data_IF_333908409049
#
_entry.id   IF_333908409049
#
_cell.length_a   1.000
_cell.length_b   1.000
_cell.length_c   1.000
_cell.angle_alpha   90.00
_cell.angle_beta   90.00
_cell.angle_gamma   90.00
#
_symmetry.space_group_name_H-M   'P 1'
#
loop_
_entity.id
_entity.type
_entity.pdbx_description
1 polymer ?
#
# COMPACT_ATOMS: atom_id res chain seq x y z
N UNK A 1 -12.26 -10.68 4.06
CA UNK A 1 -10.66 -10.99 3.59
C UNK A 1 -10.10 -9.95 4.35
N UNK A 2 -9.30 -10.58 5.44
CA UNK A 2 -8.68 -9.26 6.74
C UNK A 2 -7.12 -9.07 5.83
N UNK A 3 -6.99 -7.90 5.33
CA UNK A 3 -5.41 -7.77 4.98
C UNK A 3 -4.87 -6.54 6.36
N UNK A 4 -3.99 -6.85 5.94
CA UNK A 4 -2.71 -6.46 6.90
C UNK A 4 -1.73 -5.31 6.18
N UNK A 5 -1.29 -4.23 6.76
CA UNK A 5 -0.54 -3.78 6.32
C UNK A 5 1.39 -3.40 6.99
N UNK A 6 2.39 -3.74 6.08
CA UNK A 6 3.03 -3.84 6.83
C UNK A 6 4.17 -2.20 6.20
N UNK A 7 4.50 -1.67 7.03
CA UNK A 7 5.75 -0.38 6.34
C UNK A 7 6.96 -0.84 6.41
N UNK A 8 7.27 -0.74 4.71
CA UNK A 8 8.84 -0.69 4.63
C UNK A 8 9.28 0.55 4.75
N UNK A 9 9.04 1.96 4.27
CA UNK A 9 9.83 2.88 4.13
C UNK A 9 8.53 4.15 4.38
N UNK A 10 9.11 4.90 5.37
CA UNK A 10 8.95 6.59 5.26
C UNK A 10 9.38 7.74 5.26
N UNK A 11 8.75 8.33 4.00
CA UNK A 11 9.63 9.67 3.97
C UNK A 11 8.44 11.32 4.63
N UNK A 12 9.29 12.24 4.07
CA UNK A 12 7.82 13.42 4.57
C UNK A 12 6.93 13.06 3.88
N UNK A 13 7.32 13.06 2.40
CA UNK A 13 6.34 13.05 1.20
C UNK A 13 5.73 11.21 1.02
N UNK A 14 6.31 10.47 1.51
CA UNK A 14 5.74 9.10 0.64
C UNK A 14 5.66 7.81 1.75
N UNK A 15 4.86 7.35 1.77
CA UNK A 15 4.89 6.06 2.55
C UNK A 15 4.58 4.70 1.34
N UNK A 16 5.55 3.44 2.13
CA UNK A 16 5.37 2.27 1.29
C UNK A 16 5.38 1.31 2.08
N UNK A 17 3.92 0.41 1.51
CA UNK A 17 3.34 -1.00 2.85
C UNK A 17 3.45 -1.95 1.65
N UNK A 18 4.13 -3.00 2.25
CA UNK A 18 3.40 -4.17 2.06
C UNK A 18 1.95 -5.06 2.06
N UNK A 19 0.93 -5.48 1.82
CA UNK A 19 -0.31 -5.86 2.12
C UNK A 19 -0.08 -7.30 1.98
N UNK A 20 -0.16 -7.86 3.08
CA UNK A 20 -0.88 -9.05 3.71
C UNK A 20 -2.28 -9.97 3.87
N UNK A 21 -2.04 -10.71 3.84
CA UNK A 21 -4.05 -11.15 4.04
C UNK A 21 -3.57 -12.48 4.95
N UNK A 22 -4.03 -11.80 6.68
CA UNK A 22 -4.16 -12.19 7.81
C UNK A 22 -4.85 -14.20 7.74
N UNK A 23 -4.68 -14.76 6.97
CA UNK A 23 -5.34 -15.75 6.75
C UNK A 23 -4.16 -16.75 6.27
N UNK A 24 -3.18 -15.93 5.32
CA UNK A 24 -2.50 -16.24 4.01
C UNK A 24 -1.02 -16.22 4.45
N UNK A 25 -0.82 -16.17 6.06
CA UNK A 25 0.64 -15.28 6.34
C UNK A 25 1.40 -15.97 5.68
N UNK A 26 1.56 -17.51 5.24
CA UNK A 26 2.81 -18.52 4.47
C UNK A 26 2.40 -17.86 3.58
N UNK A 27 1.90 -17.34 2.56
CA UNK A 27 1.89 -17.32 1.29
C UNK A 27 2.75 -15.97 0.77
N UNK A 28 3.24 -14.99 1.85
CA UNK A 28 3.86 -14.06 1.63
C UNK A 28 3.25 -12.61 1.63
N UNK A 29 3.86 -11.54 0.89
CA UNK A 29 3.34 -10.35 0.31
C UNK A 29 2.53 -10.76 -0.85
N UNK A 30 1.18 -10.05 -0.68
CA UNK A 30 0.46 -10.20 -2.26
C UNK A 30 0.09 -8.81 -2.72
N UNK A 31 1.00 -7.96 -2.46
CA UNK A 31 0.91 -6.55 -2.52
C UNK A 31 1.31 -5.92 -2.20
N UNK A 32 1.32 -4.36 -2.69
CA UNK A 32 2.37 -3.43 -2.05
C UNK A 32 1.09 -1.84 -2.15
N UNK A 33 1.22 -0.94 -1.32
CA UNK A 33 0.88 0.42 -1.17
C UNK A 33 1.76 1.20 -1.25
N UNK A 34 1.86 2.10 -2.32
CA UNK A 34 2.73 3.01 -2.24
C UNK A 34 1.48 4.92 -2.37
N UNK A 35 2.03 5.32 -0.96
CA UNK A 35 1.18 6.62 -1.02
C UNK A 35 1.87 7.83 -1.22
N UNK A 36 1.54 9.21 -1.79
CA UNK A 36 2.69 10.27 -2.52
C UNK A 36 1.49 11.29 -1.20
N UNK A 37 2.24 11.60 -0.77
CA UNK A 37 1.78 13.27 -0.07
C UNK A 37 2.09 14.43 -0.63
N UNK A 38 1.39 15.46 -1.37
CA UNK A 38 1.64 16.82 -1.70
C UNK A 38 1.79 17.60 -0.83
N UNK A 39 2.89 18.97 -0.98
CA UNK A 39 2.47 20.11 -0.33
C UNK A 39 1.56 20.53 0.15
N UNK A 40 0.11 20.79 -0.63
CA UNK A 40 -0.88 21.15 -0.93
C UNK A 40 -1.78 20.54 -0.44
N UNK A 41 -1.85 19.18 0.48
CA UNK A 41 -2.66 18.40 1.19
C UNK A 41 -3.45 17.66 0.66
N UNK A 42 -2.86 16.94 -0.83
CA UNK A 42 -3.26 15.98 -2.18
C UNK A 42 -2.40 14.73 -1.62
N UNK A 43 -3.56 13.90 -1.86
CA UNK A 43 -2.80 12.25 -1.26
C UNK A 43 -3.14 11.40 -2.92
N UNK A 44 -1.62 10.86 -3.24
CA UNK A 44 -2.40 9.66 -4.13
C UNK A 44 -1.49 8.56 -4.38
N UNK A 45 -2.40 7.66 -4.45
CA UNK A 45 -2.02 6.21 -3.72
C UNK A 45 -1.81 5.44 -5.41
N UNK A 46 -1.17 4.26 -4.97
CA UNK A 46 -1.34 2.95 -5.59
C UNK A 46 -1.11 1.99 -5.25
N UNK A 47 -2.06 1.16 -5.51
CA UNK A 47 -2.06 -0.31 -5.19
C UNK A 47 -1.78 -1.36 -6.10
N UNK A 48 -0.88 -2.06 -5.84
CA UNK A 48 -0.44 -2.99 -6.44
C UNK A 48 -0.63 -5.03 -6.08
N UNK A 49 -1.78 -5.51 -6.67
CA UNK A 49 -2.49 -6.48 -6.25
C UNK A 49 -1.41 -7.89 -7.41
N UNK A 50 -0.93 -9.11 -6.79
CA UNK A 50 -0.27 -10.05 -7.82
C UNK A 50 -1.08 -10.77 -7.85
N UNK A 51 -2.45 -10.59 -6.85
CA UNK A 51 -4.01 -11.70 -7.57
C UNK A 51 -5.12 -10.53 -7.61
N UNK A 52 -5.51 -10.75 -9.00
CA UNK A 52 -6.80 -10.20 -8.77
C UNK A 52 -7.90 -10.64 -7.80
N UNK A 53 -8.28 -9.47 -7.63
CA UNK A 53 -9.37 -9.49 -5.93
C UNK A 53 -10.65 -9.56 -6.73
N UNK A 54 -12.16 -9.31 -6.49
CA UNK A 54 -13.68 -9.41 -6.56
C UNK A 54 -13.51 -7.49 -6.11
N UNK A 55 -14.70 -6.91 -6.74
CA UNK A 55 -15.49 -5.64 -6.62
C UNK A 55 -15.30 -5.27 -4.99
N UNK A 56 -16.01 -6.38 -4.77
CA UNK A 56 -16.23 -5.85 -3.17
C UNK A 56 -15.08 -6.05 -2.28
N UNK A 57 -13.69 -7.03 -2.63
CA UNK A 57 -12.94 -7.37 -1.87
C UNK A 57 -11.76 -5.90 -2.21
N UNK A 58 -11.95 -5.12 -3.46
CA UNK A 58 -11.66 -4.51 -3.54
C UNK A 58 -11.60 -2.62 -2.89
N UNK A 59 -13.24 -2.73 -2.87
CA UNK A 59 -13.72 -1.85 -2.18
C UNK A 59 -13.45 -2.22 -0.78
N UNK A 60 -13.37 -3.48 -0.09
CA UNK A 60 -12.31 -3.85 1.36
C UNK A 60 -11.54 -3.22 1.28
N UNK A 61 -10.27 -3.38 0.49
CA UNK A 61 -9.02 -2.65 0.46
C UNK A 61 -8.95 -1.30 0.57
N UNK A 62 -9.74 -0.32 -0.26
CA UNK A 62 -9.05 0.55 -0.34
C UNK A 62 -10.14 1.42 0.99
N UNK A 63 -11.27 1.24 1.83
CA UNK A 63 -11.67 1.68 2.70
C UNK A 63 -10.34 1.21 3.85
N UNK A 64 -10.19 0.48 4.14
CA UNK A 64 -9.04 0.10 5.02
C UNK A 64 -7.62 0.58 4.93
N UNK A 65 -7.55 1.07 3.69
CA UNK A 65 -6.08 1.82 3.43
C UNK A 65 -6.91 3.34 3.77
N UNK A 66 -7.78 4.35 3.58
CA UNK A 66 -8.16 5.04 3.62
C UNK A 66 -8.25 5.17 5.24
N UNK A 67 -9.09 4.50 5.57
CA UNK A 67 -9.25 5.01 7.46
C UNK A 67 -8.08 4.20 8.39
N UNK A 68 -6.95 3.22 7.77
CA UNK A 68 -5.71 3.02 8.47
C UNK A 68 -4.44 4.15 8.58
N UNK A 69 -4.24 4.65 7.00
CA UNK A 69 -2.98 4.64 6.73
C UNK A 69 -3.13 6.22 5.94
N UNK A 70 -4.66 6.77 5.87
CA UNK A 70 -4.37 8.04 5.13
C UNK A 70 -4.86 8.98 6.41
N UNK A 71 -6.29 8.32 6.79
CA UNK A 71 -6.62 9.27 8.41
C UNK A 71 -5.85 9.85 9.26
N UNK A 72 -4.73 8.91 9.18
CA UNK A 72 -3.60 9.49 10.20
C UNK A 72 -2.85 10.66 9.56
N UNK A 73 -3.18 11.30 8.41
CA UNK A 73 -2.58 12.03 8.14
C UNK A 73 -3.44 13.72 8.06
N UNK A 74 -4.59 13.72 8.87
CA UNK A 74 -5.15 14.93 8.96
C UNK A 74 -5.62 15.62 7.62
N UNK A 75 -5.72 14.77 6.33
CA UNK A 75 -5.90 15.30 4.85
C UNK A 75 -7.89 16.06 5.08
N UNK A 76 -8.27 16.11 3.93
CA UNK A 76 -9.40 16.32 3.85
C UNK A 76 -10.14 15.20 2.75
N UNK A 77 -10.60 14.57 2.73
CA UNK A 77 -11.07 13.07 1.82
C UNK A 77 -11.45 13.86 0.72
N UNK A 78 -11.49 15.05 0.05
CA UNK A 78 -12.03 15.10 -1.17
C UNK A 78 -10.68 15.41 -2.24
N UNK A 79 -9.09 15.23 -1.51
CA UNK A 79 -8.21 15.24 -1.89
C UNK A 79 -7.29 13.81 -2.28
N UNK A 80 -8.34 13.34 -1.91
CA UNK A 80 -7.34 11.67 -2.08
C UNK A 80 -7.62 10.68 -3.11
N UNK A 81 -6.77 10.34 -3.94
CA UNK A 81 -6.85 9.64 -4.83
C UNK A 81 -6.59 8.61 -5.38
N UNK A 82 -6.57 7.01 -5.42
CA UNK A 82 -6.55 5.76 -5.13
C UNK A 82 -6.46 4.83 -6.41
N UNK A 83 -5.33 4.05 -7.01
CA UNK A 83 -5.30 3.67 -8.37
C UNK A 83 -5.11 1.78 -7.72
N UNK A 84 -6.09 1.23 -8.07
CA UNK A 84 -5.83 -0.23 -7.93
C UNK A 84 -5.26 -1.16 -9.01
N UNK A 85 -4.24 -1.75 -9.25
CA UNK A 85 -3.90 -2.37 -10.86
C UNK A 85 -3.64 -3.97 -9.83
N UNK A 86 -3.81 -5.18 -11.07
CA UNK A 86 -3.49 -6.03 -10.90
C UNK A 86 -2.34 -6.33 -11.73
N UNK A 87 -0.97 -7.11 -11.57
CA UNK A 87 0.04 -7.03 -12.37
C UNK A 87 0.86 -8.67 -11.23
N UNK A 88 1.37 -9.23 -12.66
CA UNK A 88 2.43 -10.15 -12.36
C UNK A 88 3.94 -9.28 -11.85
N UNK A 89 4.30 -9.62 -10.09
CA UNK A 89 5.68 -9.41 -10.42
C UNK A 89 6.82 -10.15 -10.90
N UNK A 90 7.70 -9.51 -11.36
CA UNK A 90 8.79 -10.41 -12.15
C UNK A 90 9.77 -10.33 -11.20
N UNK A 91 10.35 -9.19 -10.83
CA UNK A 91 11.42 -8.92 -10.23
C UNK A 91 11.70 -7.87 -9.16
N UNK A 92 12.39 -7.96 -8.15
CA UNK A 92 13.08 -6.92 -7.96
C UNK A 92 14.30 -6.81 -7.34
N UNK A 93 14.99 -5.50 -7.82
CA UNK A 93 16.10 -5.29 -7.64
C UNK A 93 16.89 -3.96 -6.70
N UNK A 94 17.21 -4.40 -5.60
CA UNK A 94 18.14 -3.40 -4.80
C UNK A 94 19.91 -3.19 -4.75
N UNK A 95 20.68 -2.34 -4.44
CA UNK A 95 21.64 -2.71 -3.85
C UNK A 95 21.55 -3.15 -2.82
N UNK A 96 22.29 -4.76 -2.42
CA UNK A 96 22.52 -5.21 -1.24
C UNK A 96 22.55 -4.58 -0.19
N UNK A 97 22.26 -4.86 1.27
CA UNK A 97 22.05 -4.45 2.30
C UNK A 97 23.63 -4.17 2.59
N UNK A 98 23.84 -3.00 2.58
CA UNK A 98 25.64 -2.42 3.90
C UNK A 98 25.09 -3.02 4.85
N UNK A 99 25.62 -4.52 5.29
CA UNK A 99 26.10 -5.02 6.62
C UNK A 99 26.96 -3.97 7.65
N UNK A 100 25.97 -3.06 8.42
CA UNK A 100 26.26 -2.34 9.52
C UNK A 100 26.47 -3.52 10.49
N UNK A 101 27.82 -3.40 10.76
CA UNK A 101 28.30 -3.93 11.97
C UNK A 101 27.96 -3.76 13.50
#
# INVERSE_FOLDING_TARGET
>A
MAFQFHRYMRTPHSEIYGIFISDQVEKGLVGRVDIHYSLYGLVNGLVVMEQALSEAETEELIAKIDDELVEMTTIDDENFEITVAFATKVLTFGKEEIDEE
#
